data_IF_358087152701
#
_entry.id   IF_358087152701
#
_cell.length_a   1.000
_cell.length_b   1.000
_cell.length_c   1.000
_cell.angle_alpha   90.00
_cell.angle_beta   90.00
_cell.angle_gamma   90.00
#
_symmetry.space_group_name_H-M   'P 1'
#
loop_
_entity.id
_entity.type
_entity.pdbx_description
1 polymer ?
#
# COMPACT_ATOMS: atom_id res chain seq x y z
N UNK A 1 -3.66 -5.17 25.16
CA UNK A 1 -2.76 -5.50 24.06
C UNK A 1 -3.86 -5.15 22.95
N UNK A 2 -3.38 -4.09 22.29
CA UNK A 2 -3.67 -3.44 20.91
C UNK A 2 -3.85 -4.55 19.87
N UNK A 3 -5.07 -5.51 19.56
CA UNK A 3 -4.66 -6.14 18.43
C UNK A 3 -4.72 -5.53 17.19
N UNK A 4 -4.31 -6.49 16.37
CA UNK A 4 -3.96 -6.29 15.01
C UNK A 4 -4.59 -5.52 14.14
N UNK A 5 -6.16 -5.95 14.51
CA UNK A 5 -6.81 -5.57 14.00
C UNK A 5 -7.27 -3.99 14.15
N UNK A 6 -7.54 -3.49 15.49
CA UNK A 6 -8.30 -2.50 16.21
C UNK A 6 -6.63 -1.42 15.96
N UNK A 7 -5.32 -1.60 15.68
CA UNK A 7 -4.18 -0.94 14.85
C UNK A 7 -4.74 -0.58 13.86
N UNK A 8 -4.68 -1.63 12.83
CA UNK A 8 -5.30 -0.85 11.68
C UNK A 8 -6.52 -0.23 11.73
N UNK A 9 -7.58 -0.65 12.09
CA UNK A 9 -8.46 0.39 12.03
C UNK A 9 -8.01 1.95 12.27
N UNK A 10 -7.14 1.95 13.52
CA UNK A 10 -6.65 3.30 14.15
C UNK A 10 -6.07 3.77 12.59
N UNK A 11 -4.67 3.11 12.31
CA UNK A 11 -4.03 3.75 11.59
C UNK A 11 -5.07 4.76 10.14
N UNK A 12 -6.07 3.56 9.80
CA UNK A 12 -7.37 4.03 8.44
C UNK A 12 -7.82 5.39 9.17
N UNK A 13 -8.16 5.58 10.32
CA UNK A 13 -8.92 6.63 10.74
C UNK A 13 -7.55 7.71 10.78
N UNK A 14 -6.34 7.57 11.40
CA UNK A 14 -5.75 8.73 11.12
C UNK A 14 -5.46 8.93 10.01
N UNK A 15 -5.65 8.61 8.76
CA UNK A 15 -5.46 8.55 7.34
C UNK A 15 -6.60 9.33 7.28
N UNK A 16 -7.92 9.14 7.54
CA UNK A 16 -9.01 9.97 6.63
C UNK A 16 -8.86 11.41 7.55
N UNK A 17 -8.72 11.17 8.94
CA UNK A 17 -7.83 13.00 9.31
C UNK A 17 -7.09 13.82 8.75
N UNK A 18 -5.77 13.00 8.52
CA UNK A 18 -4.75 13.91 7.87
C UNK A 18 -5.18 14.20 6.13
N UNK A 19 -5.77 13.45 5.50
CA UNK A 19 -6.63 13.63 4.39
C UNK A 19 -7.92 14.75 4.49
N UNK A 20 -8.93 15.21 5.49
CA UNK A 20 -9.33 16.25 6.22
C UNK A 20 -8.86 17.26 6.27
N UNK A 21 -7.61 16.81 7.07
CA UNK A 21 -7.01 18.54 7.93
C UNK A 21 -5.82 18.66 6.77
N UNK A 22 -5.48 18.27 5.35
CA UNK A 22 -4.64 18.64 4.28
C UNK A 22 -3.86 18.41 3.98
N UNK A 23 -3.21 17.11 5.60
CA UNK A 23 -1.74 16.44 6.00
C UNK A 23 -1.70 15.33 4.81
N UNK A 24 -1.70 15.48 3.56
CA UNK A 24 -1.50 14.79 2.30
C UNK A 24 -0.47 13.98 2.58
N UNK A 25 0.76 14.36 3.19
CA UNK A 25 2.11 13.64 3.50
C UNK A 25 1.92 12.56 4.41
N UNK A 26 1.15 12.87 5.49
CA UNK A 26 1.24 12.10 6.85
C UNK A 26 0.32 11.20 6.20
N UNK A 27 -0.87 11.34 5.71
CA UNK A 27 -1.58 10.02 4.94
C UNK A 27 -1.04 9.66 4.09
N UNK A 28 -0.23 9.53 3.48
CA UNK A 28 0.74 8.94 2.13
C UNK A 28 1.65 7.89 2.88
N UNK A 29 2.12 8.79 4.51
CA UNK A 29 2.92 7.78 5.29
C UNK A 29 2.52 6.51 5.78
N UNK A 30 1.20 6.73 6.64
CA UNK A 30 0.43 5.57 6.78
C UNK A 30 0.12 4.76 6.04
N UNK A 31 -0.28 5.65 4.83
CA UNK A 31 -0.84 4.49 3.90
C UNK A 31 0.39 3.20 3.76
N UNK A 32 1.69 3.81 3.28
CA UNK A 32 2.82 3.14 2.91
C UNK A 32 2.94 2.00 4.04
N UNK A 33 3.02 2.50 5.51
CA UNK A 33 2.97 1.49 6.64
C UNK A 33 2.32 0.70 6.14
N UNK A 34 0.99 0.74 6.19
CA UNK A 34 -0.02 -0.26 6.11
C UNK A 34 0.52 -1.15 4.99
N UNK A 35 0.53 -0.52 3.52
CA UNK A 35 0.80 -1.29 2.55
C UNK A 35 2.03 -2.15 2.54
N UNK A 36 2.85 -1.52 3.39
CA UNK A 36 4.34 -2.30 3.32
C UNK A 36 4.46 -3.97 4.30
N UNK A 37 3.88 -4.14 5.18
CA UNK A 37 2.79 -5.09 6.35
C UNK A 37 2.01 -5.98 5.76
N UNK A 38 1.01 -5.41 4.84
CA UNK A 38 0.38 -5.71 3.99
C UNK A 38 1.14 -6.70 2.60
N UNK A 39 2.11 -6.06 2.27
CA UNK A 39 3.20 -6.79 1.20
C UNK A 39 3.70 -7.79 1.55
N UNK A 40 4.24 -7.37 3.02
CA UNK A 40 5.18 -8.86 4.05
C UNK A 40 4.15 -9.90 4.19
N UNK A 41 2.80 -9.80 4.43
CA UNK A 41 1.96 -10.51 4.72
C UNK A 41 1.81 -11.46 3.81
N UNK A 42 1.54 -10.86 2.69
CA UNK A 42 1.16 -11.64 1.16
C UNK A 42 1.88 -12.55 0.77
N UNK A 43 3.67 -11.88 0.87
CA UNK A 43 4.76 -13.01 0.95
C UNK A 43 4.93 -13.82 1.75
N UNK A 44 4.45 -14.16 3.18
CA UNK A 44 4.56 -15.01 4.00
C UNK A 44 3.42 -16.16 3.63
N UNK A 45 2.28 -15.70 3.65
CA UNK A 45 1.34 -16.76 3.34
C UNK A 45 1.15 -16.85 1.69
N UNK A 46 2.36 -16.59 0.51
CA UNK A 46 2.56 -17.47 -0.62
C UNK A 46 4.09 -18.04 -0.81
N UNK A 47 4.37 -18.55 0.50
CA UNK A 47 5.52 -19.25 0.89
C UNK A 47 6.74 -19.19 1.17
N UNK A 48 6.68 -17.83 1.38
CA UNK A 48 7.69 -17.06 2.43
C UNK A 48 8.51 -16.10 1.73
N UNK A 49 10.17 -16.01 1.64
CA UNK A 49 10.87 -15.89 0.73
C UNK A 49 12.39 -14.73 1.59
N UNK A 50 13.08 -14.20 0.86
CA UNK A 50 14.11 -13.39 1.53
C UNK A 50 13.93 -12.40 2.03
N UNK A 51 14.06 -11.45 3.00
CA UNK A 51 13.83 -10.72 3.56
C UNK A 51 13.88 -9.08 3.01
N UNK A 52 12.94 -8.96 1.89
CA UNK A 52 13.35 -8.39 0.94
C UNK A 52 12.38 -6.59 1.48
N UNK A 53 13.79 -5.54 1.76
CA UNK A 53 13.51 -4.08 2.59
C UNK A 53 12.88 -3.49 1.29
N UNK A 54 12.74 -3.19 0.43
CA UNK A 54 12.05 -2.36 -0.96
C UNK A 54 10.91 -2.61 -0.76
N UNK A 55 9.63 -1.80 -1.05
CA UNK A 55 8.82 -2.19 -1.53
C UNK A 55 8.48 -2.33 -2.94
N UNK A 56 8.83 -2.00 -3.49
CA UNK A 56 8.67 -2.08 -5.16
C UNK A 56 9.43 -3.53 -5.56
N UNK A 57 10.53 -4.16 -5.34
CA UNK A 57 10.77 -5.35 -5.20
C UNK A 57 10.00 -6.62 -4.69
N UNK A 58 9.12 -5.94 -3.36
CA UNK A 58 7.83 -6.75 -2.89
C UNK A 58 6.53 -7.13 -3.60
N UNK A 59 6.53 -6.21 -4.52
CA UNK A 59 5.17 -5.80 -4.95
C UNK A 59 5.80 -7.00 -6.56
N UNK A 60 6.97 -6.64 -6.93
CA UNK A 60 7.43 -7.32 -8.21
C UNK A 60 7.32 -8.91 -7.94
N UNK A 61 7.87 -9.31 -6.44
CA UNK A 61 7.81 -11.07 -6.13
C UNK A 61 6.32 -11.33 -5.89
N UNK A 62 5.34 -10.47 -5.82
CA UNK A 62 3.90 -10.55 -5.34
C UNK A 62 3.14 -10.76 -6.83
N UNK A 63 3.41 -10.31 -8.12
CA UNK A 63 3.31 -10.19 -8.91
C UNK A 63 3.71 -11.49 -10.16
N UNK A 64 4.96 -11.60 -9.52
CA UNK A 64 5.11 -13.36 -10.43
C UNK A 64 4.31 -13.94 -9.56
N UNK A 65 4.60 -14.22 -7.98
CA UNK A 65 3.45 -15.33 -7.51
C UNK A 65 2.03 -15.34 -7.90
N UNK A 66 1.35 -14.41 -8.06
CA UNK A 66 0.58 -14.14 -8.99
C UNK A 66 0.01 -14.81 -10.02
N UNK A 67 0.56 -15.13 -11.23
CA UNK A 67 1.13 -15.46 -12.39
C UNK A 67 0.70 -17.40 -12.48
N UNK A 68 1.36 -17.69 -10.96
CA UNK A 68 1.26 -19.44 -10.76
C UNK A 68 0.34 -19.85 -9.37
N UNK A 69 -0.41 -18.78 -8.85
CA UNK A 69 -1.29 -19.23 -7.54
C UNK A 69 -2.53 -18.89 -7.96
N UNK A 70 -3.69 -19.42 -8.22
CA UNK A 70 -4.84 -19.24 -8.22
C UNK A 70 -5.78 -18.53 -7.22
N UNK A 71 -5.10 -19.44 -5.99
CA UNK A 71 -5.49 -18.77 -4.58
C UNK A 71 -5.20 -16.47 -4.28
N UNK A 72 -4.15 -16.56 -5.19
CA UNK A 72 -3.75 -15.25 -5.19
C UNK A 72 -4.17 -14.13 -6.17
N UNK A 73 -4.73 -15.29 -7.58
CA UNK A 73 -5.24 -14.30 -8.47
C UNK A 73 -6.89 -14.22 -8.11
N UNK A 74 -8.02 -14.95 -6.95
CA UNK A 74 -8.68 -14.81 -6.35
C UNK A 74 -8.33 -13.62 -5.29
N UNK A 75 -7.41 -13.72 -4.57
CA UNK A 75 -7.52 -12.69 -3.68
C UNK A 75 -7.13 -11.56 -3.63
N UNK A 76 -6.36 -11.31 -4.70
CA UNK A 76 -5.78 -9.86 -5.27
C UNK A 76 -6.02 -9.83 -6.99
N UNK A 77 -7.31 -9.54 -7.11
CA UNK A 77 -8.48 -9.96 -8.37
C UNK A 77 -8.14 -7.99 -9.09
N UNK A 78 -8.29 -8.21 -10.53
CA UNK A 78 -7.93 -7.38 -11.19
C UNK A 78 -6.63 -6.24 -11.32
N UNK A 79 -6.89 -4.87 -11.21
CA UNK A 79 -5.36 -4.36 -11.78
C UNK A 79 -5.14 -3.69 -9.89
N UNK A 80 -5.31 -4.56 -8.88
CA UNK A 80 -4.72 -4.09 -7.89
C UNK A 80 -3.02 -4.19 -7.72
N UNK A 81 -2.45 -5.23 -7.88
CA UNK A 81 -1.32 -5.05 -7.82
C UNK A 81 -0.61 -4.24 -8.77
N UNK A 82 -1.16 -4.29 -9.94
CA UNK A 82 -0.27 -2.51 -10.48
C UNK A 82 -0.74 -1.11 -10.75
N UNK A 83 -2.53 -1.47 -9.78
CA UNK A 83 -2.49 0.18 -9.22
C UNK A 83 -1.06 0.24 -7.55
N UNK A 84 -1.07 -0.73 -6.96
CA UNK A 84 0.09 -0.77 -5.98
C UNK A 84 1.14 0.15 -6.27
N UNK A 85 1.90 -0.83 -7.68
CA UNK A 85 2.97 -0.69 -8.19
C UNK A 85 2.81 0.81 -8.79
N UNK A 86 2.14 1.22 -9.44
CA UNK A 86 2.04 2.42 -9.77
C UNK A 86 1.70 3.63 -8.57
N UNK A 87 0.99 3.71 -7.58
CA UNK A 87 1.23 4.59 -6.46
C UNK A 87 2.64 4.58 -6.27
N UNK A 88 2.87 3.02 -5.71
CA UNK A 88 4.65 3.38 -5.24
C UNK A 88 6.00 4.52 -5.94
N UNK A 89 5.09 4.00 -7.35
CA UNK A 89 6.23 5.01 -8.46
C UNK A 89 5.95 6.40 -8.25
N UNK A 90 4.13 6.39 -8.54
CA UNK A 90 4.17 8.44 -8.16
C UNK A 90 4.54 8.88 -6.55
N UNK A 91 4.56 8.02 -5.04
CA UNK A 91 4.99 8.08 -3.98
C UNK A 91 6.27 8.56 -4.10
N UNK A 92 7.34 7.67 -4.80
CA UNK A 92 8.53 8.00 -5.31
C UNK A 92 9.34 9.12 -5.39
N UNK A 93 8.41 9.60 -6.72
CA UNK A 93 8.50 11.02 -7.31
C UNK A 93 8.30 12.25 -6.26
N UNK A 94 7.21 11.73 -5.85
CA UNK A 94 6.41 12.95 -4.53
C UNK A 94 7.55 13.39 -3.83
N UNK A 95 7.99 12.27 -3.34
CA UNK A 95 9.54 12.22 -2.45
C UNK A 95 10.67 13.04 -2.58
N UNK A 96 11.05 12.59 -4.21
CA UNK A 96 11.86 13.46 -5.06
C UNK A 96 11.62 14.56 -5.51
N UNK A 97 10.34 15.30 -5.42
CA UNK A 97 9.98 16.16 -5.90
C UNK A 97 10.03 16.91 -4.55
N UNK A 98 9.75 16.87 -3.70
CA UNK A 98 10.01 17.89 -2.07
C UNK A 98 11.45 18.21 -1.72
N UNK A 99 12.53 17.61 -2.69
CA UNK A 99 14.02 17.65 -2.22
C UNK A 99 14.11 18.61 -4.03
N UNK A 100 13.00 18.55 -4.86
CA UNK A 100 13.93 19.20 -6.19
C UNK A 100 13.04 21.33 -5.73
N UNK A 101 14.40 21.82 -5.95
CA UNK A 101 13.53 23.51 -6.21
C UNK A 101 12.83 23.81 -7.34
N UNK A 102 12.65 23.09 -8.24
CA UNK A 102 12.11 23.53 -9.41
C UNK A 102 10.80 23.36 -9.47
N UNK A 103 9.90 22.27 -8.39
CA UNK A 103 8.54 22.92 -7.77
C UNK A 103 8.03 23.42 -6.40
N UNK A 104 7.04 24.11 -7.06
CA UNK A 104 6.43 25.15 -6.71
C UNK A 104 5.26 24.35 -5.07
N UNK A 105 5.17 25.18 -4.39
CA UNK A 105 4.23 24.58 -3.00
C UNK A 105 3.00 24.03 -3.70
N UNK A 106 2.33 24.71 -4.52
CA UNK A 106 0.95 24.43 -5.28
C UNK A 106 0.90 23.33 -5.73
N UNK A 107 1.86 23.07 -6.78
CA UNK A 107 2.04 21.54 -7.56
C UNK A 107 2.17 20.60 -6.58
N UNK A 108 2.99 20.19 -5.75
CA UNK A 108 3.50 20.05 -4.76
C UNK A 108 2.10 19.31 -3.81
N UNK A 109 1.58 19.81 -3.31
CA UNK A 109 0.32 20.27 -2.89
C UNK A 109 -0.85 19.09 -4.00
N UNK A 110 -1.11 19.62 -4.36
CA UNK A 110 -2.22 18.53 -5.76
C UNK A 110 -1.09 17.33 -5.76
N UNK A 111 -0.43 16.96 -5.91
CA UNK A 111 0.46 15.59 -6.07
C UNK A 111 -0.07 14.85 -5.10
N UNK A 112 0.42 15.65 -3.95
CA UNK A 112 0.48 15.13 -2.20
C UNK A 112 -1.17 14.46 -1.79
N UNK A 113 -1.94 14.89 -2.48
CA UNK A 113 -3.34 15.07 -2.50
C UNK A 113 -3.77 13.69 -3.44
N UNK A 114 -3.30 13.48 -4.93
CA UNK A 114 -3.75 12.64 -5.19
C UNK A 114 -3.06 10.87 -5.01
N UNK A 115 -1.93 11.03 -4.55
CA UNK A 115 -0.89 10.16 -4.07
C UNK A 115 -1.68 9.90 -2.24
N UNK A 116 -2.16 10.46 -1.70
CA UNK A 116 -2.92 10.08 -0.55
C UNK A 116 -3.96 9.76 -0.45
N UNK A 117 -4.99 10.18 -1.36
CA UNK A 117 -6.49 9.62 -1.86
C UNK A 117 -5.94 8.18 -2.63
N UNK A 118 -5.43 7.94 -3.51
CA UNK A 118 -4.74 6.88 -3.92
C UNK A 118 -4.23 5.68 -3.20
N UNK A 119 -3.68 6.17 -1.95
CA UNK A 119 -2.82 5.44 -0.77
C UNK A 119 -4.01 4.89 0.03
N UNK A 120 -5.07 5.61 0.36
CA UNK A 120 -5.89 5.43 1.32
C UNK A 120 -6.84 4.03 1.00
N UNK A 121 -7.27 4.15 -0.52
CA UNK A 121 -8.14 3.32 -1.23
C UNK A 121 -7.63 1.76 -1.11
N UNK A 122 -6.08 2.11 -1.30
CA UNK A 122 -5.14 1.17 -1.98
C UNK A 122 -4.82 0.31 -0.37
N UNK A 123 -4.36 0.83 0.43
CA UNK A 123 -4.24 0.16 2.13
C UNK A 123 -6.02 -0.13 2.57
N UNK A 124 -7.11 -0.08 2.26
CA UNK A 124 -8.48 -0.85 2.54
C UNK A 124 -8.37 -2.01 1.56
N UNK A 125 -8.31 -1.72 0.60
CA UNK A 125 -8.11 -2.97 -0.32
C UNK A 125 -7.10 -4.01 -0.58
N UNK A 126 -5.99 -3.40 0.13
CA UNK A 126 -4.99 -4.79 0.51
C UNK A 126 -4.96 -5.12 1.49
N UNK A 127 -5.06 -4.69 2.82
CA UNK A 127 -6.09 -5.31 3.77
C UNK A 127 -6.85 -5.97 3.54
N UNK A 128 -7.95 -6.06 2.81
CA UNK A 128 -9.03 -6.52 2.32
C UNK A 128 -8.70 -8.13 1.90
N UNK A 129 -7.62 -8.26 0.73
CA UNK A 129 -7.29 -8.73 0.02
C UNK A 129 -6.23 -9.72 0.33
N UNK A 130 -5.11 -8.79 1.83
CA UNK A 130 -4.90 -10.21 2.69
C UNK A 130 -5.77 -11.15 3.62
N UNK A 131 -6.46 -10.27 3.85
CA UNK A 131 -7.93 -11.19 4.49
C UNK A 131 -8.18 -12.14 3.47
N UNK A 132 -8.49 -12.20 2.66
CA UNK A 132 -9.53 -12.91 1.71
C UNK A 132 -8.32 -14.15 1.37
N UNK A 133 -6.94 -13.33 1.38
CA UNK A 133 -5.74 -15.12 0.68
C UNK A 133 -5.64 -15.69 1.57
N UNK A 134 -5.52 -15.31 3.06
CA UNK A 134 -5.68 -16.40 4.10
C UNK A 134 -6.88 -16.87 4.56
N UNK A 135 -7.77 -16.80 4.18
CA UNK A 135 -8.99 -17.26 3.71
C UNK A 135 -9.08 -18.91 3.21
N UNK A 136 -8.58 -18.37 1.81
CA UNK A 136 -8.35 -19.33 1.06
C UNK A 136 -7.21 -20.44 0.92
N UNK A 137 -5.95 -19.99 2.25
CA UNK A 137 -5.22 -20.57 2.65
C UNK A 137 -5.18 -21.72 3.60
N UNK A 138 -6.28 -21.15 4.50
CA UNK A 138 -6.99 -21.99 5.58
C UNK A 138 -8.10 -22.86 4.84
N UNK A 139 -8.52 -23.31 3.86
CA UNK A 139 -9.20 -24.44 3.17
C UNK A 139 -8.19 -25.09 2.07
#
# INVERSE_FOLDING_TARGET
MIDKYSKYRELISRIDSAIEDGFYLEATWIAYAILEDRLVSALKESGGGPSIRMLGPKIGKIKSRQTSSLKMRQAFFGDMIQRLSDWAKKRNALMHALADERLDVPAIDAESESVALEGRELAREFSAACKRFKKLNAK
#
